data_IF_588009983428
#
_entry.id   IF_588009983428
#
_cell.length_a   1.000
_cell.length_b   1.000
_cell.length_c   1.000
_cell.angle_alpha   90.00
_cell.angle_beta   90.00
_cell.angle_gamma   90.00
#
_symmetry.space_group_name_H-M   'P 1'
#
loop_
_entity.id
_entity.type
_entity.pdbx_description
1 polymer ?
#
# COMPACT_ATOMS: atom_id res chain seq x y z
N UNK A 1 11.49 52.27 -22.87
CA UNK A 1 12.23 51.98 -21.43
C UNK A 1 11.25 51.58 -20.72
N UNK A 2 11.36 50.16 -20.43
CA UNK A 2 10.64 49.51 -19.34
C UNK A 2 11.16 49.69 -18.28
N UNK A 3 10.85 50.61 -17.23
CA UNK A 3 10.89 51.37 -15.55
C UNK A 3 11.55 49.38 -15.25
N UNK A 4 12.52 49.87 -14.17
CA UNK A 4 13.18 48.73 -12.98
C UNK A 4 12.11 47.60 -12.26
N UNK A 5 10.91 48.08 -12.34
CA UNK A 5 9.96 47.67 -11.46
C UNK A 5 9.35 46.13 -12.51
N UNK A 6 8.96 46.87 -13.14
CA UNK A 6 8.63 44.88 -14.00
C UNK A 6 10.01 43.91 -13.97
N UNK A 7 10.98 44.85 -14.35
CA UNK A 7 12.17 43.74 -14.31
C UNK A 7 12.63 42.98 -13.25
N UNK A 8 12.35 43.31 -11.74
CA UNK A 8 12.10 43.13 -10.33
C UNK A 8 10.96 42.22 -10.23
N UNK A 9 10.00 42.06 -10.96
CA UNK A 9 9.05 41.58 -10.33
C UNK A 9 9.03 40.11 -11.43
N UNK A 10 9.90 40.25 -13.13
CA UNK A 10 10.50 38.85 -13.10
C UNK A 10 11.06 38.44 -12.48
N UNK A 11 12.35 38.98 -12.22
CA UNK A 11 12.76 38.31 -11.25
C UNK A 11 12.64 37.28 -9.51
N UNK A 12 11.84 38.17 -9.44
CA UNK A 12 11.27 37.51 -8.09
C UNK A 12 10.51 36.52 -8.63
N UNK A 13 9.57 36.34 -9.99
CA UNK A 13 8.96 35.23 -10.06
C UNK A 13 9.61 34.47 -10.50
N UNK A 14 10.41 34.25 -10.89
CA UNK A 14 11.61 33.34 -11.62
C UNK A 14 13.08 32.59 -10.37
N UNK A 15 12.92 33.43 -9.21
CA UNK A 15 13.48 32.87 -8.09
C UNK A 15 12.43 32.03 -7.30
N UNK A 16 11.41 32.62 -7.33
CA UNK A 16 10.27 31.98 -6.58
C UNK A 16 10.00 30.34 -7.23
N UNK A 17 10.13 30.59 -8.47
CA UNK A 17 9.73 29.15 -9.06
C UNK A 17 11.07 28.33 -8.95
N UNK A 18 11.97 29.02 -9.20
CA UNK A 18 13.84 28.07 -8.90
C UNK A 18 13.46 27.34 -7.38
N UNK A 19 12.95 28.34 -6.62
CA UNK A 19 12.84 27.62 -5.08
C UNK A 19 12.14 26.36 -5.43
N UNK A 20 11.04 26.73 -5.30
CA UNK A 20 10.06 25.65 -5.31
C UNK A 20 10.30 24.54 -6.60
N UNK A 21 10.94 24.75 -7.73
CA UNK A 21 11.78 23.59 -8.32
C UNK A 21 12.16 22.85 -7.56
N UNK A 22 13.21 23.72 -7.30
CA UNK A 22 14.51 22.75 -6.08
C UNK A 22 14.23 22.11 -4.84
N UNK A 23 13.25 22.37 -3.75
CA UNK A 23 12.61 22.38 -2.84
C UNK A 23 11.19 20.94 -2.93
N UNK A 24 10.90 21.31 -4.25
CA UNK A 24 9.53 20.25 -4.51
C UNK A 24 9.44 19.57 -5.82
N UNK A 25 9.48 20.50 -7.00
CA UNK A 25 9.48 19.65 -8.55
C UNK A 25 10.68 18.62 -8.69
N UNK A 26 12.19 19.19 -8.27
CA UNK A 26 13.16 18.24 -8.22
C UNK A 26 12.98 16.07 -8.03
N UNK A 27 12.21 16.31 -6.94
CA UNK A 27 11.16 15.30 -6.49
C UNK A 27 10.14 14.66 -6.70
N UNK A 28 9.24 15.49 -7.37
CA UNK A 28 8.04 14.81 -7.84
C UNK A 28 7.71 14.59 -9.16
N UNK A 29 9.24 15.03 -9.80
CA UNK A 29 8.94 14.97 -11.67
C UNK A 29 9.40 13.72 -12.15
N UNK A 30 7.75 13.20 -12.76
CA UNK A 30 8.42 11.87 -13.02
C UNK A 30 8.62 11.75 -14.13
N UNK A 31 10.05 11.45 -14.24
CA UNK A 31 10.97 11.62 -15.68
C UNK A 31 11.01 9.60 -16.04
N UNK A 32 9.69 8.83 -15.06
CA UNK A 32 10.32 7.67 -15.47
C UNK A 32 10.26 7.13 -17.06
N UNK A 33 8.68 7.71 -17.60
CA UNK A 33 8.32 7.32 -18.84
C UNK A 33 9.20 7.46 -20.30
N UNK A 34 9.89 8.77 -20.08
CA UNK A 34 10.59 9.40 -21.30
C UNK A 34 12.20 8.54 -21.42
N UNK A 35 12.69 7.81 -20.47
CA UNK A 35 13.72 7.17 -20.16
C UNK A 35 14.07 5.86 -20.66
N UNK A 36 12.52 5.11 -20.72
CA UNK A 36 12.08 3.70 -21.17
C UNK A 36 12.42 3.57 -22.79
N UNK A 37 11.78 4.68 -23.41
CA UNK A 37 11.79 4.67 -24.82
C UNK A 37 13.30 5.01 -25.16
N UNK A 38 13.93 4.46 -25.24
CA UNK A 38 15.56 4.39 -25.55
C UNK A 38 15.32 5.00 -27.41
N UNK A 39 16.41 6.05 -27.04
CA UNK A 39 16.71 6.27 -28.72
C UNK A 39 15.84 6.65 -29.79
N UNK A 40 14.65 6.51 -29.37
CA UNK A 40 14.08 7.40 -31.08
C UNK A 40 13.63 8.91 -30.86
N UNK A 41 14.18 9.38 -31.40
CA UNK A 41 13.84 11.00 -31.42
C UNK A 41 12.39 11.31 -31.77
N UNK A 42 12.27 12.25 -30.76
CA UNK A 42 10.69 12.45 -31.27
C UNK A 42 10.37 13.18 -32.64
N UNK A 43 11.18 13.41 -33.28
CA UNK A 43 10.79 13.85 -34.83
C UNK A 43 10.25 12.23 -35.25
N UNK A 44 10.19 10.90 -35.74
CA UNK A 44 9.81 10.42 -35.81
C UNK A 44 8.22 10.10 -35.80
N UNK A 45 7.82 10.55 -34.72
CA UNK A 45 6.79 10.43 -34.94
C UNK A 45 5.62 11.20 -35.60
N UNK A 46 6.12 12.21 -36.51
CA UNK A 46 5.76 13.34 -37.45
C UNK A 46 6.05 12.89 -39.07
N UNK A 47 6.65 12.04 -39.00
CA UNK A 47 7.00 11.64 -40.61
C UNK A 47 6.09 10.31 -41.09
N UNK A 48 5.38 9.59 -40.27
CA UNK A 48 4.73 8.32 -40.25
C UNK A 48 2.22 8.38 -40.95
N UNK A 49 2.59 9.32 -40.83
CA UNK A 49 1.18 9.37 -41.01
C UNK A 49 1.10 9.64 -43.13
N UNK A 50 1.24 8.44 -43.38
CA UNK A 50 0.86 8.32 -44.59
C UNK A 50 1.03 7.23 -45.49
N UNK A 51 0.23 5.91 -45.15
CA UNK A 51 -0.25 4.57 -45.85
C UNK A 51 0.38 3.30 -45.11
N UNK A 52 -0.72 2.39 -44.42
CA UNK A 52 -0.60 1.24 -44.39
C UNK A 52 -2.03 0.73 -43.17
N UNK A 53 -2.56 0.35 -43.77
CA UNK A 53 -3.77 -0.11 -42.93
C UNK A 53 -3.00 -1.26 -41.84
N UNK A 54 -3.95 -1.46 -40.80
CA UNK A 54 -3.18 -2.66 -39.71
C UNK A 54 -4.50 -4.29 -40.33
N UNK A 55 -3.41 -5.36 -40.30
CA UNK A 55 -4.44 -6.59 -39.93
C UNK A 55 -3.99 -6.78 -38.75
N UNK A 56 -4.83 -7.40 -38.35
CA UNK A 56 -5.65 -7.53 -36.75
C UNK A 56 -4.70 -7.43 -35.54
N UNK A 57 -4.92 -6.44 -34.92
CA UNK A 57 -4.63 -6.38 -33.44
C UNK A 57 -4.89 -7.27 -32.78
N UNK A 58 -3.76 -7.50 -32.02
CA UNK A 58 -4.84 -8.21 -30.35
C UNK A 58 -5.03 -7.10 -29.63
N UNK A 59 -6.10 -7.09 -29.39
CA UNK A 59 -6.85 -5.51 -28.43
C UNK A 59 -6.48 -5.41 -26.98
N UNK A 60 -5.46 -4.66 -27.26
CA UNK A 60 -4.92 -3.68 -25.98
C UNK A 60 -6.21 -3.25 -25.41
N UNK A 61 -6.31 -3.89 -24.25
CA UNK A 61 -8.06 -3.36 -23.94
C UNK A 61 -7.68 -1.82 -23.08
N UNK A 62 -8.27 -0.82 -23.78
CA UNK A 62 -8.36 0.29 -23.44
C UNK A 62 -8.67 0.18 -21.86
N UNK A 63 -8.77 0.50 -20.61
CA UNK A 63 -8.78 0.88 -19.78
C UNK A 63 -10.05 1.20 -19.17
N UNK A 64 -11.06 1.57 -19.90
CA UNK A 64 -12.49 1.55 -20.22
C UNK A 64 -13.07 0.57 -19.58
N UNK A 65 -12.38 -0.73 -19.58
CA UNK A 65 -12.71 -1.47 -19.22
C UNK A 65 -12.10 -2.85 -18.71
N UNK A 66 -11.15 -2.67 -17.60
CA UNK A 66 -10.81 -3.67 -17.19
C UNK A 66 -11.46 -5.28 -17.05
N UNK A 67 -10.50 -6.31 -18.17
CA UNK A 67 -11.66 -7.33 -17.94
C UNK A 67 -11.63 -7.96 -16.71
N UNK A 68 -13.03 -7.97 -16.45
CA UNK A 68 -13.75 -8.34 -15.58
C UNK A 68 -12.91 -10.12 -14.80
N UNK A 69 -12.49 -10.71 -15.69
CA UNK A 69 -11.87 -11.87 -15.29
C UNK A 69 -10.44 -11.97 -14.69
N UNK A 70 -9.71 -10.94 -14.68
CA UNK A 70 -8.82 -10.52 -13.87
C UNK A 70 -9.03 -10.12 -12.77
N UNK A 71 -9.84 -9.49 -11.99
CA UNK A 71 -10.50 -9.41 -10.79
C UNK A 71 -11.55 -10.21 -10.37
N UNK A 72 -12.76 -10.64 -11.19
CA UNK A 72 -13.67 -11.48 -10.26
C UNK A 72 -13.39 -12.90 -9.57
N UNK A 73 -12.34 -13.30 -9.64
CA UNK A 73 -11.69 -14.72 -8.67
C UNK A 73 -10.58 -14.41 -7.81
N UNK A 74 -9.99 -13.10 -7.83
CA UNK A 74 -9.08 -12.46 -6.47
C UNK A 74 -9.71 -12.91 -5.50
N UNK A 75 -8.68 -13.22 -4.17
CA UNK A 75 -9.44 -13.05 -2.43
C UNK A 75 -8.72 -11.80 -2.09
N UNK A 76 -7.29 -11.66 -3.11
CA UNK A 76 -6.40 -10.47 -2.15
C UNK A 76 -5.91 -10.00 -3.76
N UNK A 77 -5.93 -8.40 -4.15
CA UNK A 77 -5.39 -7.76 -5.14
C UNK A 77 -3.91 -7.19 -4.68
N UNK A 78 -3.08 -7.25 -5.03
CA UNK A 78 -1.93 -6.72 -4.97
C UNK A 78 -1.36 -5.41 -5.52
N UNK A 79 -1.82 -4.45 -5.79
CA UNK A 79 -0.97 -3.14 -6.75
C UNK A 79 0.61 -2.95 -6.06
N UNK A 80 1.45 -3.47 -7.35
CA UNK A 80 2.73 -2.60 -7.24
C UNK A 80 3.02 -1.77 -8.55
N UNK A 81 3.49 -0.61 -7.40
CA UNK A 81 3.71 0.61 -8.32
C UNK A 81 5.36 0.73 -8.64
N UNK A 82 6.29 0.26 -8.26
CA UNK A 82 7.33 -0.33 -8.97
C UNK A 82 8.56 0.67 -7.76
N UNK A 83 7.94 1.08 -6.99
CA UNK A 83 8.34 1.87 -5.77
C UNK A 83 8.70 0.87 -4.30
N UNK A 84 7.98 0.01 -4.28
CA UNK A 84 8.32 -1.42 -3.24
C UNK A 84 9.83 -2.02 -2.90
N UNK A 85 10.22 -1.50 -1.62
CA UNK A 85 11.66 -2.64 -1.29
C UNK A 85 11.45 -3.75 -1.59
N UNK A 86 10.17 -4.34 -1.28
CA UNK A 86 9.96 -6.03 -1.61
C UNK A 86 8.33 -6.28 -1.90
N UNK A 87 8.53 -6.46 -3.55
CA UNK A 87 7.23 -6.82 -3.95
C UNK A 87 6.77 -8.18 -3.42
N UNK A 88 7.90 -8.63 -3.65
CA UNK A 88 7.34 -10.15 -2.56
C UNK A 88 6.84 -10.45 -1.59
N UNK A 89 7.19 -9.50 -0.45
CA UNK A 89 6.77 -9.78 0.40
C UNK A 89 5.32 -9.08 0.47
N UNK A 90 5.03 -8.32 -0.14
CA UNK A 90 3.58 -7.88 -0.34
C UNK A 90 3.03 -9.38 -0.69
N UNK A 91 3.32 -9.70 -1.67
CA UNK A 91 2.08 -10.82 -1.92
C UNK A 91 2.46 -12.28 -1.04
N UNK A 92 3.33 -12.36 -0.33
CA UNK A 92 3.26 -12.86 0.57
C UNK A 92 2.66 -12.31 1.80
N UNK A 93 2.21 -11.34 1.97
CA UNK A 93 1.45 -10.92 3.25
C UNK A 93 0.32 -11.27 2.69
N UNK A 94 -0.11 -10.96 1.70
CA UNK A 94 -1.56 -10.97 0.97
C UNK A 94 -1.86 -12.64 0.71
N UNK A 95 -0.85 -14.17 0.86
CA UNK A 95 -1.16 -15.20 1.15
C UNK A 95 -1.25 -15.53 2.38
N UNK A 96 -0.51 -14.70 3.32
CA UNK A 96 -0.75 -15.17 4.79
C UNK A 96 -2.04 -14.21 5.21
N UNK A 97 -2.52 -13.41 4.62
CA UNK A 97 -3.72 -13.04 5.02
C UNK A 97 -4.92 -13.55 4.62
N UNK A 98 -5.29 -14.38 3.64
CA UNK A 98 -6.32 -15.40 2.73
C UNK A 98 -5.39 -16.11 2.24
N UNK A 99 -5.39 -16.91 2.97
CA UNK A 99 -4.46 -18.38 2.49
C UNK A 99 -5.03 -19.81 1.92
N UNK A 100 -6.16 -19.16 1.32
CA UNK A 100 -6.64 -19.88 0.30
C UNK A 100 -6.92 -19.66 -1.10
N UNK A 101 -6.99 -18.72 -1.26
CA UNK A 101 -7.24 -17.78 -2.49
C UNK A 101 -6.07 -17.30 -3.19
N UNK A 102 -6.62 -17.17 -4.24
CA UNK A 102 -5.93 -16.53 -5.15
C UNK A 102 -5.20 -15.13 -5.40
N UNK A 103 -4.57 -14.62 -5.54
CA UNK A 103 -4.02 -13.48 -5.33
C UNK A 103 -3.31 -13.18 -6.73
N UNK A 104 -4.31 -11.56 -7.08
CA UNK A 104 -3.91 -10.94 -8.00
C UNK A 104 -2.37 -9.71 -7.89
N UNK A 105 -1.42 -10.17 -8.65
CA UNK A 105 -0.89 -8.66 -8.47
C UNK A 105 -0.42 -7.99 -9.81
N UNK A 106 -0.92 -6.93 -9.50
CA UNK A 106 -0.88 -6.11 -10.91
C UNK A 106 0.26 -4.78 -10.52
N UNK A 107 1.12 -4.94 -11.66
CA UNK A 107 2.67 -4.04 -11.68
C UNK A 107 1.95 -2.76 -12.36
N UNK A 108 1.52 -1.71 -11.86
CA UNK A 108 0.31 -0.38 -12.43
C UNK A 108 1.47 0.81 -12.84
N UNK A 109 1.55 0.99 -13.91
CA UNK A 109 2.42 2.64 -14.32
C UNK A 109 1.32 3.08 -14.29
N UNK A 110 1.84 4.29 -13.92
CA UNK A 110 0.80 5.50 -14.28
C UNK A 110 1.96 6.65 -15.39
N UNK A 111 0.95 6.58 -16.46
CA UNK A 111 1.76 7.73 -17.47
C UNK A 111 0.97 8.79 -17.68
N UNK A 112 1.55 10.06 -18.00
CA UNK A 112 0.95 11.36 -18.44
C UNK A 112 -0.41 11.67 -19.60
N UNK A 113 -1.19 12.03 -19.35
CA UNK A 113 -2.58 11.91 -19.95
C UNK A 113 -2.05 12.27 -21.47
N UNK A 114 -1.19 12.99 -22.21
CA UNK A 114 -1.13 13.05 -23.16
C UNK A 114 -0.23 11.70 -23.92
N UNK A 115 0.70 10.83 -22.73
CA UNK A 115 0.87 9.32 -23.79
C UNK A 115 -0.67 8.68 -23.95
N UNK A 116 -0.30 8.56 -25.31
CA UNK A 116 -0.70 6.91 -25.69
C UNK A 116 -0.94 5.97 -25.41
N UNK A 117 -1.61 5.02 -24.49
CA UNK A 117 -1.60 3.86 -24.17
C UNK A 117 -1.15 3.05 -24.95
N UNK A 118 -1.42 3.18 -26.43
CA UNK A 118 -1.21 1.83 -27.13
C UNK A 118 -0.17 2.03 -28.08
N UNK A 119 1.00 3.18 -26.82
CA UNK A 119 2.35 2.74 -27.11
C UNK A 119 3.05 1.75 -25.83
N UNK A 120 2.36 1.24 -25.31
CA UNK A 120 2.55 0.26 -24.55
C UNK A 120 2.38 -1.13 -24.64
N UNK A 121 2.61 -1.60 -25.89
CA UNK A 121 2.06 -3.13 -26.76
C UNK A 121 2.81 -4.02 -25.84
N UNK A 122 4.15 -3.53 -25.47
CA UNK A 122 5.06 -4.24 -25.24
C UNK A 122 5.48 -4.23 -23.62
N UNK A 123 5.39 -5.92 -23.14
CA UNK A 123 5.84 -6.04 -21.60
C UNK A 123 7.16 -5.15 -21.19
N UNK A 124 6.89 -4.11 -20.24
CA UNK A 124 8.19 -2.77 -19.66
C UNK A 124 9.38 -4.65 -19.44
N UNK A 125 10.79 -4.57 -19.46
CA UNK A 125 11.48 -5.12 -18.74
C UNK A 125 11.73 -5.39 -17.12
N UNK A 126 11.31 -4.39 -16.72
CA UNK A 126 10.82 -4.39 -15.09
C UNK A 126 9.83 -5.42 -15.26
N UNK A 127 8.77 -5.24 -15.80
CA UNK A 127 7.26 -6.07 -15.68
C UNK A 127 7.60 -7.53 -15.90
N UNK A 128 8.52 -7.45 -16.61
CA UNK A 128 8.85 -8.92 -17.27
C UNK A 128 9.36 -9.97 -15.78
N UNK A 129 10.69 -8.77 -15.48
CA UNK A 129 11.49 -9.44 -14.21
C UNK A 129 10.57 -9.39 -13.11
N UNK A 130 9.78 -9.02 -12.30
CA UNK A 130 8.87 -8.61 -11.72
C UNK A 130 8.10 -10.13 -11.75
N UNK A 131 7.45 -10.57 -12.77
CA UNK A 131 6.69 -11.57 -13.16
C UNK A 131 7.65 -12.57 -12.74
N UNK A 132 8.86 -12.54 -13.51
CA UNK A 132 9.59 -14.19 -13.13
C UNK A 132 10.00 -14.09 -11.81
N UNK A 133 10.03 -13.30 -10.95
CA UNK A 133 10.67 -13.34 -9.16
C UNK A 133 9.19 -13.51 -8.89
N UNK A 134 7.73 -13.35 -8.99
CA UNK A 134 6.80 -13.56 -8.66
C UNK A 134 6.49 -15.17 -8.73
N UNK A 135 6.58 -15.71 -10.11
CA UNK A 135 6.42 -16.93 -10.53
C UNK A 135 7.35 -17.71 -9.81
N UNK A 136 8.30 -17.29 -9.20
CA UNK A 136 9.50 -18.24 -8.62
C UNK A 136 9.01 -18.40 -7.01
N UNK A 137 8.68 -17.76 -6.91
CA UNK A 137 8.19 -17.07 -5.60
C UNK A 137 6.66 -18.27 -5.32
N UNK A 138 5.43 -18.08 -6.40
CA UNK A 138 4.55 -18.95 -6.38
C UNK A 138 4.91 -20.35 -6.41
N UNK A 139 5.79 -20.75 -7.45
CA UNK A 139 6.58 -21.90 -7.39
C UNK A 139 6.66 -22.53 -5.93
N UNK A 140 8.19 -21.34 -5.40
CA UNK A 140 8.89 -22.23 -4.01
C UNK A 140 7.57 -22.58 -2.89
N UNK A 141 6.27 -21.29 -2.73
CA UNK A 141 5.70 -21.20 -1.53
C UNK A 141 4.75 -21.52 -1.85
N UNK A 142 4.14 -22.91 -3.05
CA UNK A 142 2.62 -23.19 -3.60
C UNK A 142 1.82 -22.00 -3.42
N UNK A 143 1.75 -21.25 -4.04
CA UNK A 143 0.70 -19.83 -4.12
C UNK A 143 0.02 -19.91 -5.45
N UNK A 144 -0.80 -19.68 -5.33
CA UNK A 144 -2.08 -19.16 -6.52
C UNK A 144 -1.69 -17.66 -6.65
N UNK A 145 -0.82 -17.39 -7.03
CA UNK A 145 -0.50 -15.85 -7.48
C UNK A 145 -0.41 -15.62 -9.40
N UNK A 146 -1.69 -14.79 -9.39
CA UNK A 146 -1.39 -14.40 -11.18
C UNK A 146 -0.68 -13.02 -11.07
N UNK A 147 -0.11 -12.87 -12.30
CA UNK A 147 0.40 -11.34 -12.63
C UNK A 147 -0.15 -10.52 -13.90
N UNK A 148 -0.16 -9.17 -13.83
CA UNK A 148 -0.92 -8.81 -14.84
C UNK A 148 -0.12 -6.98 -15.06
N UNK A 149 1.09 -6.79 -16.01
CA UNK A 149 1.34 -5.50 -16.29
C UNK A 149 0.17 -4.23 -16.30
N UNK A 150 -0.12 -3.59 -15.87
CA UNK A 150 -1.65 -2.47 -16.08
C UNK A 150 -0.41 -1.03 -16.50
N UNK A 151 -1.24 -0.71 -17.67
CA UNK A 151 -0.82 1.28 -17.69
C UNK A 151 -1.98 1.70 -17.56
N UNK A 152 -2.05 3.39 -17.24
CA UNK A 152 -3.05 4.03 -16.51
C UNK A 152 -2.45 5.44 -16.87
N UNK A 153 -3.64 6.12 -16.78
CA UNK A 153 -3.29 7.70 -16.59
C UNK A 153 -3.59 8.75 -15.43
N UNK A 154 -4.48 7.38 -14.27
CA UNK A 154 -5.24 7.51 -13.11
C UNK A 154 -5.24 6.67 -12.14
N UNK A 155 -4.12 6.50 -11.64
CA UNK A 155 -3.82 5.51 -10.83
C UNK A 155 -4.89 4.96 -9.53
N UNK A 156 -5.28 6.19 -9.25
CA UNK A 156 -6.62 6.26 -8.03
C UNK A 156 -7.89 5.58 -8.57
N UNK A 157 -8.07 5.85 -9.67
CA UNK A 157 -9.48 5.48 -10.24
C UNK A 157 -9.21 3.49 -10.92
N UNK A 158 -7.59 3.45 -11.58
CA UNK A 158 -7.74 2.37 -11.83
C UNK A 158 -8.30 1.19 -10.32
N UNK A 159 -7.27 1.71 -9.46
CA UNK A 159 -7.15 0.64 -8.06
C UNK A 159 -9.06 0.88 -7.39
N UNK A 160 -9.78 2.15 -7.81
CA UNK A 160 -10.73 1.82 -7.19
C UNK A 160 -12.11 1.22 -8.34
N UNK A 161 -11.69 1.46 -9.53
CA UNK A 161 -12.60 0.41 -10.44
C UNK A 161 -12.17 -1.02 -9.93
N UNK A 162 -10.62 -1.07 -9.78
CA UNK A 162 -10.08 -2.90 -9.71
C UNK A 162 -11.20 -3.35 -8.47
N UNK A 163 -11.25 -2.29 -7.07
CA UNK A 163 -11.69 -3.09 -6.03
C UNK A 163 -13.30 -3.07 -6.32
N UNK A 164 -13.76 -2.14 -6.90
CA UNK A 164 -15.02 -1.98 -6.91
C UNK A 164 -15.98 -3.12 -7.98
N UNK A 165 -15.17 -3.55 -9.05
CA UNK A 165 -15.25 -4.89 -9.95
C UNK A 165 -15.01 -6.01 -9.53
N UNK A 166 -14.42 -5.99 -8.84
CA UNK A 166 -13.70 -7.37 -7.65
C UNK A 166 -14.18 -7.32 -6.94
N UNK A 167 -14.69 -8.63 -6.61
CA UNK A 167 -15.50 -9.21 -5.44
C UNK A 167 -14.11 -9.39 -4.01
N UNK A 168 -13.07 -8.77 -4.46
CA UNK A 168 -11.68 -9.39 -3.94
C UNK A 168 -11.99 -8.71 -2.24
N UNK A 169 -11.71 -9.48 -1.49
CA UNK A 169 -11.79 -9.46 -0.06
C UNK A 169 -10.78 -8.28 0.38
N UNK A 170 -9.57 -8.49 0.09
CA UNK A 170 -8.55 -7.55 0.55
C UNK A 170 -7.46 -6.60 -0.71
N UNK A 171 -7.73 -5.54 -0.42
CA UNK A 171 -6.11 -4.70 -1.12
C UNK A 171 -5.11 -4.92 -0.29
N UNK A 172 -3.87 -5.24 -0.96
CA UNK A 172 -2.72 -5.24 -0.05
C UNK A 172 -1.76 -4.29 -0.69
N UNK A 173 -1.42 -3.33 -0.20
CA UNK A 173 -0.60 -2.20 -1.02
C UNK A 173 1.02 -1.97 -0.22
N UNK A 174 1.94 -1.52 -0.67
CA UNK A 174 3.37 -0.80 0.24
C UNK A 174 3.43 0.21 0.57
N UNK A 175 2.90 0.77 1.52
CA UNK A 175 3.08 2.04 2.31
C UNK A 175 4.51 2.21 2.83
N UNK A 176 4.77 3.59 3.10
CA UNK A 176 6.31 4.43 2.91
C UNK A 176 6.16 4.73 4.85
N UNK A 177 4.41 4.74 5.14
CA UNK A 177 4.34 5.49 6.24
C UNK A 177 4.45 7.24 6.56
N UNK A 178 4.32 7.68 4.95
CA UNK A 178 4.42 9.02 4.90
C UNK A 178 3.17 9.28 4.29
N UNK A 179 2.11 10.06 4.55
CA UNK A 179 1.44 10.60 3.77
C UNK A 179 1.80 11.98 3.27
N UNK A 180 1.88 11.76 1.51
CA UNK A 180 2.43 12.85 0.98
C UNK A 180 1.02 14.10 0.80
N UNK A 181 1.26 15.06 1.46
CA UNK A 181 0.51 15.48 1.23
C UNK A 181 1.21 17.12 1.28
N UNK A 182 1.13 17.21 -0.50
CA UNK A 182 1.61 18.60 -0.38
C UNK A 182 0.33 19.19 -0.95
N UNK A 183 0.52 20.61 -0.97
CA UNK A 183 -0.90 21.46 -1.42
C UNK A 183 -1.46 20.59 -2.67
N UNK A 184 -0.97 20.26 -3.73
CA UNK A 184 -1.22 19.93 -5.05
C UNK A 184 -1.38 18.45 -4.94
N UNK A 185 -0.89 17.88 -4.15
CA UNK A 185 -1.27 16.21 -4.59
C UNK A 185 -2.26 15.51 -3.74
N UNK A 186 -2.75 15.32 -3.91
CA UNK A 186 -4.24 14.04 -3.46
C UNK A 186 -3.66 12.98 -3.19
N UNK A 187 -3.56 12.49 -1.80
CA UNK A 187 -3.06 11.26 -1.32
C UNK A 187 -3.80 10.32 -1.62
N UNK A 188 -3.39 9.64 -2.60
CA UNK A 188 -4.26 8.29 -3.14
C UNK A 188 -4.28 7.23 -2.12
N UNK A 189 -3.33 7.01 -0.95
CA UNK A 189 -3.97 5.88 -0.09
C UNK A 189 -5.29 6.35 0.63
N UNK A 190 -5.16 7.93 1.14
CA UNK A 190 -6.27 8.84 1.98
C UNK A 190 -7.47 8.37 0.83
N UNK A 191 -7.32 9.22 -0.42
CA UNK A 191 -8.25 8.49 -1.05
C UNK A 191 -9.11 7.09 -1.10
N UNK A 192 -8.28 6.29 -1.34
CA UNK A 192 -8.29 4.98 -1.54
C UNK A 192 -8.89 4.48 0.03
N UNK A 193 -8.88 4.64 0.63
CA UNK A 193 -9.58 4.54 2.33
C UNK A 193 -10.76 4.83 2.56
N UNK A 194 -10.98 6.40 1.57
CA UNK A 194 -12.67 6.88 1.73
C UNK A 194 -13.27 6.28 0.79
N UNK A 195 -12.73 5.40 -0.48
CA UNK A 195 -13.97 5.07 -1.20
C UNK A 195 -13.63 3.62 -1.80
N UNK A 196 -12.82 2.40 -1.12
CA UNK A 196 -12.56 1.64 -1.25
C UNK A 196 -13.68 0.57 -0.34
N UNK A 197 -14.31 -0.40 -1.25
CA UNK A 197 -15.13 -1.07 -0.56
C UNK A 197 -14.45 -2.37 -0.03
N UNK A 198 -13.30 -3.11 -0.18
CA UNK A 198 -12.97 -4.23 0.15
C UNK A 198 -11.88 -3.69 1.57
N UNK A 199 -11.50 -4.66 2.39
CA UNK A 199 -10.90 -4.35 3.64
C UNK A 199 -9.32 -4.29 2.70
N UNK A 200 -8.55 -3.28 3.85
CA UNK A 200 -7.31 -2.67 3.37
C UNK A 200 -5.86 -2.93 4.24
N UNK A 201 -5.64 -3.79 3.50
CA UNK A 201 -3.36 -4.14 4.23
C UNK A 201 -3.04 -3.14 4.02
N UNK A 202 -2.30 -2.39 4.91
CA UNK A 202 -0.71 -1.28 4.09
C UNK A 202 0.12 -1.50 5.08
N UNK A 203 1.13 -1.89 4.20
CA UNK A 203 2.29 -2.89 4.54
C UNK A 203 3.53 -1.65 4.64
N UNK A 204 4.09 -1.26 5.67
CA UNK A 204 5.68 -1.20 5.85
C UNK A 204 6.68 -1.66 6.02
N UNK A 205 7.33 -1.78 4.89
CA UNK A 205 9.00 -2.37 4.90
C UNK A 205 9.99 -2.14 5.63
N UNK A 206 10.43 -2.29 6.60
CA UNK A 206 11.48 -1.88 7.80
C UNK A 206 12.59 -2.97 7.61
N UNK A 207 12.31 -3.68 6.48
CA UNK A 207 13.69 -4.70 6.33
C UNK A 207 13.19 -5.98 6.77
N UNK A 208 12.10 -6.28 7.23
CA UNK A 208 12.15 -7.92 7.39
C UNK A 208 12.12 -8.16 6.61
N UNK A 209 12.55 -9.68 6.50
CA UNK A 209 12.92 -10.66 5.78
C UNK A 209 12.34 -12.12 6.18
N UNK A 210 12.38 -12.09 7.28
CA UNK A 210 11.59 -13.76 8.26
C UNK A 210 10.95 -12.93 9.15
N UNK A 211 9.82 -13.67 9.20
CA UNK A 211 8.73 -13.35 10.10
C UNK A 211 8.50 -14.42 11.33
N UNK A 212 9.23 -14.55 12.63
CA UNK A 212 9.74 -15.37 13.28
C UNK A 212 8.50 -15.06 14.63
N UNK A 213 8.32 -13.39 15.01
CA UNK A 213 7.15 -12.74 16.38
C UNK A 213 6.68 -11.66 15.61
N UNK A 214 5.34 -11.83 16.13
CA UNK A 214 4.19 -10.81 15.51
C UNK A 214 3.79 -10.74 17.09
N UNK A 215 3.73 -9.14 16.81
CA UNK A 215 3.11 -8.15 18.14
C UNK A 215 1.87 -7.65 17.47
N UNK A 216 0.65 -8.04 17.90
CA UNK A 216 -0.90 -7.61 17.84
C UNK A 216 -0.83 -6.49 18.73
N UNK A 217 -1.43 -5.29 18.44
CA UNK A 217 -1.39 -4.15 19.16
C UNK A 217 -2.74 -3.64 18.89
N UNK A 218 -3.96 -3.98 19.48
CA UNK A 218 -5.12 -3.44 19.27
C UNK A 218 -5.41 -2.37 20.76
N UNK A 219 -6.10 -1.73 20.66
CA UNK A 219 -7.67 -0.91 21.85
C UNK A 219 -8.56 -1.94 21.94
N UNK A 220 -9.04 -2.22 22.68
CA UNK A 220 -10.56 -3.42 23.07
C UNK A 220 -11.43 -2.64 22.05
N UNK A 221 -11.89 -3.74 21.39
CA UNK A 221 -13.05 -3.07 20.32
C UNK A 221 -14.14 -4.39 20.06
N UNK A 222 -15.09 -3.97 18.77
CA UNK A 222 -15.96 -4.93 18.60
C UNK A 222 -15.20 -6.14 17.47
N UNK A 223 -14.06 -5.46 16.75
CA UNK A 223 -13.58 -5.96 15.48
C UNK A 223 -12.45 -6.79 16.11
N UNK A 224 -12.11 -6.93 17.50
CA UNK A 224 -10.44 -7.06 17.93
C UNK A 224 -10.98 -9.17 17.42
N UNK A 225 -11.67 -9.80 17.76
CA UNK A 225 -12.16 -10.97 16.90
C UNK A 225 -11.66 -11.23 15.58
N UNK A 226 -11.65 -10.18 14.66
CA UNK A 226 -11.55 -10.55 13.67
C UNK A 226 -9.53 -9.85 13.26
N UNK A 227 -9.03 -8.94 13.82
CA UNK A 227 -7.73 -8.49 13.96
C UNK A 227 -7.21 -9.84 14.31
N UNK A 228 -7.62 -10.30 15.39
CA UNK A 228 -6.88 -11.57 15.71
C UNK A 228 -7.00 -12.45 15.13
N UNK A 229 -7.88 -13.21 14.23
CA UNK A 229 -8.10 -14.00 13.52
C UNK A 229 -6.92 -14.11 12.30
N UNK A 230 -7.20 -12.59 11.39
CA UNK A 230 -6.01 -12.55 10.59
C UNK A 230 -4.71 -12.52 11.41
N UNK A 231 -3.77 -11.95 12.32
CA UNK A 231 -3.17 -12.08 12.76
C UNK A 231 -2.51 -14.21 13.31
N UNK A 232 -3.64 -14.17 13.31
CA UNK A 232 -3.47 -15.81 13.67
C UNK A 232 -2.91 -16.18 12.35
N UNK A 233 -4.04 -15.90 11.15
CA UNK A 233 -3.23 -16.91 9.57
C UNK A 233 -2.11 -16.26 9.33
N UNK A 234 -2.17 -14.65 9.63
CA UNK A 234 -0.19 -14.70 9.53
C UNK A 234 0.53 -15.39 9.89
N UNK A 235 0.68 -15.88 11.54
CA UNK A 235 1.40 -16.46 12.59
C UNK A 235 1.37 -18.14 11.78
N UNK A 236 0.17 -18.20 11.07
CA UNK A 236 0.02 -19.71 10.61
C UNK A 236 1.13 -19.91 9.52
N UNK A 237 1.27 -18.95 8.82
CA UNK A 237 1.48 -19.05 6.83
C UNK A 237 3.33 -18.86 7.15
N UNK A 238 3.82 -17.96 8.49
CA UNK A 238 5.32 -17.81 8.30
C UNK A 238 5.72 -18.80 9.96
N UNK A 239 5.33 -19.68 10.04
CA UNK A 239 5.51 -20.26 11.72
C UNK A 239 5.28 -19.57 13.06
N UNK A 240 5.36 -18.19 12.97
CA UNK A 240 5.48 -17.25 13.97
C UNK A 240 4.81 -17.60 14.88
N UNK A 241 5.55 -16.75 16.38
CA UNK A 241 4.26 -16.76 17.81
C UNK A 241 3.99 -14.98 17.19
N UNK A 242 2.97 -15.31 18.34
CA UNK A 242 2.08 -13.90 18.79
C UNK A 242 2.05 -13.31 19.84
N UNK A 243 1.94 -12.39 20.24
CA UNK A 243 1.96 -11.89 21.21
C UNK A 243 0.96 -10.25 20.75
N UNK A 244 0.16 -10.61 22.07
CA UNK A 244 -1.58 -9.72 21.48
C UNK A 244 -0.83 -8.15 23.06
N UNK A 245 -1.11 -7.37 22.04
CA UNK A 245 -0.84 -6.07 23.14
C UNK A 245 -1.89 -4.71 23.72
N UNK A 246 -2.14 -4.83 24.69
CA UNK A 246 -2.54 -3.51 25.22
C UNK A 246 -2.13 -2.57 25.92
N UNK A 247 -1.86 -1.34 25.25
CA UNK A 247 -1.81 0.05 26.61
C UNK A 247 -2.91 0.37 26.64
N UNK A 248 -2.68 0.77 28.33
CA UNK A 248 -3.97 1.57 29.32
C UNK A 248 -3.17 2.40 29.25
N UNK A 249 -4.16 3.85 30.03
CA UNK A 249 -3.63 4.50 30.92
C UNK A 249 -3.03 4.27 32.64
N UNK A 250 -2.08 5.19 32.54
CA UNK A 250 -1.49 4.76 33.87
C UNK A 250 -2.12 4.51 35.49
N UNK A 251 -3.21 5.55 35.10
CA UNK A 251 -4.22 5.59 36.14
C UNK A 251 -5.04 3.90 36.39
N UNK A 252 -5.28 3.24 35.51
CA UNK A 252 -5.95 1.98 35.12
C UNK A 252 -5.58 0.86 36.49
N UNK A 253 -6.79 0.82 36.95
CA UNK A 253 -6.93 0.03 38.63
C UNK A 253 -6.42 -1.51 37.76
N UNK A 254 -5.67 -2.09 39.01
CA UNK A 254 -5.66 -4.16 38.49
C UNK A 254 -6.94 -4.66 38.03
N UNK A 255 -8.07 -4.40 38.55
CA UNK A 255 -9.21 -5.05 38.35
C UNK A 255 -9.56 -4.64 36.94
N UNK A 256 -9.51 -3.69 36.44
CA UNK A 256 -9.48 -3.17 34.74
C UNK A 256 -8.54 -3.94 33.94
N UNK A 257 -7.33 -4.18 34.13
CA UNK A 257 -6.32 -4.79 33.82
C UNK A 257 -7.09 -6.47 33.55
N UNK A 258 -7.32 -6.93 34.51
CA UNK A 258 -7.93 -8.34 34.74
C UNK A 258 -9.12 -8.97 34.06
N UNK A 259 -9.93 -7.51 33.79
CA UNK A 259 -11.35 -7.73 32.52
C UNK A 259 -10.55 -7.25 31.28
N UNK A 260 -9.42 -6.41 30.84
CA UNK A 260 -8.99 -6.48 29.72
C UNK A 260 -8.12 -7.88 29.21
N UNK A 261 -7.78 -8.64 30.23
CA UNK A 261 -7.06 -9.68 30.10
C UNK A 261 -7.89 -11.01 29.74
N UNK A 262 -9.21 -11.00 30.77
CA UNK A 262 -9.97 -12.05 30.59
C UNK A 262 -10.61 -11.82 28.98
N UNK A 263 -11.27 -10.86 28.62
CA UNK A 263 -12.16 -10.03 27.50
C UNK A 263 -10.67 -11.17 26.29
N UNK A 264 -9.82 -10.34 26.18
CA UNK A 264 -8.44 -11.16 25.33
C UNK A 264 -8.50 -12.53 25.29
N UNK A 265 -8.33 -13.13 25.93
CA UNK A 265 -8.24 -14.49 26.46
C UNK A 265 -9.80 -15.39 25.60
N UNK A 266 -10.85 -14.92 26.08
CA UNK A 266 -12.12 -15.17 25.11
C UNK A 266 -11.78 -14.82 23.79
N UNK A 267 -11.80 -13.91 23.59
CA UNK A 267 -11.12 -13.52 21.75
C UNK A 267 -10.32 -14.29 21.30
N UNK A 268 -9.21 -14.43 21.98
CA UNK A 268 -8.30 -15.69 21.25
C UNK A 268 -8.66 -17.27 21.32
N UNK A 269 -9.56 -17.30 22.26
CA UNK A 269 -10.14 -18.51 22.06
C UNK A 269 -10.97 -18.96 21.32
N UNK A 270 -12.35 -17.47 20.53
CA UNK A 270 -13.26 -17.62 19.56
C UNK A 270 -12.43 -17.86 18.30
N UNK A 271 -11.23 -16.60 18.20
CA UNK A 271 -10.81 -17.05 17.15
C UNK A 271 -9.80 -18.30 16.88
N UNK A 272 -9.54 -19.28 17.83
CA UNK A 272 -8.81 -20.09 17.76
C UNK A 272 -7.46 -19.77 17.67
N UNK A 273 -7.21 -18.34 18.33
CA UNK A 273 -5.45 -17.70 18.23
C UNK A 273 -5.02 -18.68 20.00
N UNK A 274 -3.49 -18.76 19.60
CA UNK A 274 -2.80 -18.83 20.66
C UNK A 274 -1.95 -17.45 20.62
N UNK A 275 -1.74 -16.75 22.05
CA UNK A 275 -1.23 -16.07 21.90
C UNK A 275 -0.68 -15.25 23.57
N UNK A 276 0.14 -14.93 23.40
CA UNK A 276 0.78 -14.23 25.15
C UNK A 276 0.36 -12.80 24.91
N UNK A 277 -0.55 -13.02 25.72
CA UNK A 277 -1.56 -11.36 26.87
C UNK A 277 -0.51 -10.33 27.02
N UNK A 278 -0.15 -9.29 26.57
CA UNK A 278 0.70 -8.15 27.54
C UNK A 278 -0.21 -6.97 27.46
N UNK A 279 -0.64 -6.25 28.95
CA UNK A 279 -1.43 -5.53 29.32
C UNK A 279 -0.32 -4.55 29.94
N UNK A 280 0.14 -3.32 29.04
CA UNK A 280 1.13 -2.19 29.77
C UNK A 280 0.42 -1.26 29.98
N UNK A 281 0.57 -0.25 30.88
CA UNK A 281 0.45 0.66 31.73
C UNK A 281 1.08 2.25 31.10
N UNK A 282 0.91 3.20 30.29
CA UNK A 282 1.56 3.77 29.81
C UNK A 282 0.47 5.03 29.48
N UNK A 283 1.60 6.22 29.67
CA UNK A 283 1.07 7.91 29.62
C UNK A 283 1.09 7.83 27.83
N UNK A 284 2.17 7.08 27.27
CA UNK A 284 2.22 7.01 25.91
C UNK A 284 2.58 6.17 24.97
N UNK A 285 1.54 5.83 24.55
CA UNK A 285 1.17 3.97 23.55
C UNK A 285 2.10 4.47 22.73
N UNK A 286 2.01 5.60 22.09
CA UNK A 286 3.07 5.49 20.65
C UNK A 286 4.70 4.98 21.11
N UNK A 287 5.16 5.63 22.02
CA UNK A 287 6.76 5.37 22.51
C UNK A 287 6.48 3.58 22.99
N UNK A 288 5.92 3.54 23.74
CA UNK A 288 5.47 2.09 24.11
C UNK A 288 5.56 0.93 23.51
N UNK A 289 4.41 1.00 22.19
CA UNK A 289 4.34 0.70 21.02
C UNK A 289 5.83 0.38 20.65
N UNK A 290 6.15 1.44 20.51
CA UNK A 290 7.79 1.53 19.39
C UNK A 290 9.06 0.94 20.06
N UNK A 291 8.74 0.87 21.63
CA UNK A 291 9.98 -0.04 22.27
C UNK A 291 9.83 -0.86 22.33
N UNK A 292 8.40 -1.31 22.46
CA UNK A 292 8.17 -2.88 22.50
C UNK A 292 8.31 -3.76 21.08
N UNK A 293 7.95 -2.69 20.06
CA UNK A 293 8.00 -3.25 18.54
C UNK A 293 9.56 -3.86 18.57
N UNK A 294 10.33 -3.62 18.93
CA UNK A 294 12.12 -3.66 18.64
C UNK A 294 12.36 -5.09 19.33
N UNK A 295 11.33 -5.51 19.72
CA UNK A 295 11.76 -7.74 19.51
C UNK A 295 11.15 -8.38 18.95
N UNK A 296 10.20 -7.91 18.04
CA UNK A 296 9.47 -8.37 17.04
C UNK A 296 10.06 -8.22 15.50
N UNK A 297 9.39 -8.93 14.48
CA UNK A 297 9.64 -8.80 13.47
C UNK A 297 8.66 -8.11 12.45
N UNK A 298 7.24 -7.84 13.20
CA UNK A 298 5.97 -7.38 12.39
C UNK A 298 5.28 -6.79 13.30
N UNK A 299 5.14 -5.84 13.37
CA UNK A 299 3.53 -5.19 14.34
C UNK A 299 2.63 -5.08 13.75
N UNK A 300 1.27 -5.34 13.73
CA UNK A 300 -0.10 -5.44 13.47
C UNK A 300 -0.72 -4.39 14.47
N UNK A 301 -1.39 -3.49 13.23
CA UNK A 301 -2.33 -2.18 13.87
C UNK A 301 -3.46 -2.78 13.36
N UNK A 302 -4.68 -2.18 14.02
CA UNK A 302 -5.82 -1.74 13.45
C UNK A 302 -6.18 -0.25 13.67
N UNK A 303 -7.10 0.02 12.08
CA UNK A 303 -7.38 1.46 11.71
C UNK A 303 -8.16 1.10 12.84
N UNK A 304 -8.00 2.74 13.48
CA UNK A 304 -9.03 2.76 14.26
C UNK A 304 -10.44 3.51 13.87
N UNK A 305 -11.95 2.81 14.48
CA UNK A 305 -12.88 3.24 13.54
C UNK A 305 -13.07 4.82 14.10
N UNK A 306 -13.65 5.54 13.02
CA UNK A 306 -14.12 6.65 13.01
C UNK A 306 -13.21 8.26 13.10
N UNK A 307 -13.39 9.10 12.42
CA UNK A 307 -13.04 10.52 12.26
C UNK A 307 -11.96 11.19 12.65
N UNK A 308 -11.44 10.12 13.60
CA UNK A 308 -9.69 10.84 13.91
C UNK A 308 -8.08 10.41 12.52
N UNK A 309 -9.10 9.03 12.23
CA UNK A 309 -7.62 8.41 11.36
C UNK A 309 -7.80 9.05 9.99
N UNK A 310 -8.76 9.98 9.34
CA UNK A 310 -8.96 10.84 8.45
C UNK A 310 -8.23 12.02 9.18
N UNK A 311 -7.86 12.45 9.74
CA UNK A 311 -6.85 13.67 10.12
C UNK A 311 -5.59 13.30 10.35
N UNK A 312 -5.14 11.87 10.67
CA UNK A 312 -4.10 11.45 10.49
C UNK A 312 -3.46 11.34 9.69
N UNK A 313 -4.43 10.57 8.49
CA UNK A 313 -3.57 10.45 7.50
C UNK A 313 -3.87 11.45 6.27
N UNK A 314 -4.86 12.90 6.57
CA UNK A 314 -5.20 13.98 5.34
C UNK A 314 -4.45 14.91 6.46
N UNK A 315 -4.50 15.08 7.62
CA UNK A 315 -4.14 16.76 8.46
C UNK A 315 -2.59 16.70 8.53
N UNK A 316 -1.88 16.65 7.59
CA UNK A 316 -0.33 16.47 7.57
C UNK A 316 0.10 16.17 8.67
N UNK A 317 -0.69 14.36 9.24
CA UNK A 317 -0.08 13.53 10.76
C UNK A 317 0.41 12.41 9.98
N UNK A 318 1.16 12.00 10.01
CA UNK A 318 2.16 11.18 10.15
C UNK A 318 1.32 10.00 11.11
N UNK A 319 1.48 8.62 10.27
CA UNK A 319 0.81 7.46 11.32
C UNK A 319 2.13 7.67 12.13
N UNK A 320 2.16 7.71 13.47
CA UNK A 320 2.99 8.24 14.96
C UNK A 320 3.94 6.54 15.20
N UNK A 321 2.50 5.86 15.01
CA UNK A 321 3.05 4.12 15.27
C UNK A 321 4.21 3.53 13.93
N UNK A 322 3.12 3.51 12.64
CA UNK A 322 3.88 3.48 12.01
C UNK A 322 5.18 4.00 11.27
N UNK A 323 5.13 5.33 11.87
CA UNK A 323 6.73 5.83 11.54
C UNK A 323 7.69 5.66 13.06
N UNK A 324 7.43 5.40 13.75
CA UNK A 324 8.25 4.88 15.25
C UNK A 324 8.55 3.72 14.80
N UNK A 325 8.12 2.92 14.91
CA UNK A 325 7.79 1.38 15.05
C UNK A 325 8.87 0.67 14.41
N UNK A 326 9.41 0.01 15.35
CA UNK A 326 11.52 -0.27 15.49
C UNK A 326 11.16 -1.60 13.86
N UNK A 327 10.51 -2.61 13.46
CA UNK A 327 9.92 -3.71 12.94
C UNK A 327 9.10 -3.18 11.69
N UNK A 328 9.36 -3.77 10.92
CA UNK A 328 8.51 -3.73 9.71
C UNK A 328 6.53 -3.48 10.05
N UNK A 329 5.78 -2.80 9.80
CA UNK A 329 4.14 -2.83 9.94
C UNK A 329 3.41 -2.95 9.42
N UNK A 330 1.98 -3.55 9.49
CA UNK A 330 1.07 -4.02 8.88
C UNK A 330 -0.09 -3.31 9.01
N UNK A 331 -1.08 -2.79 8.46
CA UNK A 331 -1.75 -1.69 9.04
C UNK A 331 -3.34 -1.76 8.63
N UNK A 332 -4.14 -2.73 9.50
CA UNK A 332 -5.09 -3.57 8.48
C UNK A 332 -6.55 -2.35 9.35
N UNK A 333 -7.12 -2.19 7.74
CA UNK A 333 -8.55 -2.01 7.80
C UNK A 333 -9.59 -2.57 7.26
N UNK A 334 -10.39 -3.24 8.36
CA UNK A 334 -11.49 -4.45 8.15
C UNK A 334 -12.78 -3.42 7.93
N UNK A 335 -13.74 -3.29 6.59
CA UNK A 335 -14.74 -3.11 6.78
C UNK A 335 -16.35 -3.86 7.17
N UNK A 336 -17.26 -2.94 7.04
CA UNK A 336 -18.24 -3.56 7.70
C UNK A 336 -18.78 -4.76 6.48
#
# INVERSE_FOLDING_TARGET
FLGTTPLLSILGIFLLGTIIYYTYGKEVMRTGVLKNYGHRPALYLFSKNASQQPEETASITQLSSLDPKIASNAGAIVPLLGNENSPEMLVEIAAAIQSKSKIQALNITEVPSQTDLDAFVEESPVASSLKRRLSRLSASKKLSVDFEAVVTHELSDTINQLSAQSSCEWLVMGWDGRSHSGIFITNPIGWLLANINSNLALYKDNGARYVGKILLALRPGRKDKNFIGIARNVCLYYGATLSLLHVVSEETSDKVIGTVRNRSQKKLNEAKANAEIKVVRSANPVETISDISASYDLLILGTPEKDNWINVLFGGGKDKFTETAACSVLRLTIRD
#
